data_IF_450278782847
#
_entry.id   IF_450278782847
#
_cell.length_a   1.000
_cell.length_b   1.000
_cell.length_c   1.000
_cell.angle_alpha   90.00
_cell.angle_beta   90.00
_cell.angle_gamma   90.00
#
_symmetry.space_group_name_H-M   'P 1'
#
loop_
_entity.id
_entity.type
_entity.pdbx_description
1 polymer ?
#
# COMPACT_ATOMS: atom_id res chain seq x y z
N UNK A 1 0.04 -20.90 -15.82
CA UNK A 1 0.37 -19.87 -16.25
C UNK A 1 -0.89 -18.93 -15.22
N UNK A 2 -0.37 -18.54 -14.93
CA UNK A 2 -1.28 -17.71 -13.77
C UNK A 2 -1.96 -16.36 -14.30
N UNK A 3 -2.69 -16.17 -15.21
CA UNK A 3 -3.53 -14.83 -15.60
C UNK A 3 -3.85 -14.13 -14.66
N UNK A 4 -3.13 -13.45 -13.70
CA UNK A 4 -3.74 -12.79 -12.44
C UNK A 4 -3.58 -11.11 -12.99
N UNK A 5 -4.21 -10.18 -12.44
CA UNK A 5 -4.07 -8.46 -12.30
C UNK A 5 -3.51 -8.33 -10.34
N UNK A 6 -2.60 -7.90 -10.33
CA UNK A 6 -2.01 -6.64 -9.55
C UNK A 6 -2.85 -5.28 -9.26
N UNK A 7 -3.48 -5.44 -7.95
CA UNK A 7 -3.53 -3.59 -7.77
C UNK A 7 -2.53 -2.89 -7.17
N UNK A 8 -2.13 -2.06 -7.38
CA UNK A 8 -1.03 -1.40 -6.57
C UNK A 8 -2.05 -0.07 -6.07
N UNK A 9 -1.38 0.57 -4.46
CA UNK A 9 -2.03 2.07 -4.57
C UNK A 9 -1.42 2.15 -3.55
N UNK A 10 -1.06 3.57 -3.79
CA UNK A 10 -0.83 4.57 -3.06
C UNK A 10 -1.83 5.08 -2.34
N UNK A 11 -1.34 5.40 -0.67
CA UNK A 11 -2.11 6.32 0.31
C UNK A 11 -1.39 7.01 0.93
N UNK A 12 -2.69 7.73 1.48
CA UNK A 12 -1.89 8.99 2.49
C UNK A 12 -1.67 8.12 4.22
N UNK A 13 -0.53 8.11 4.58
CA UNK A 13 -0.10 7.62 5.70
C UNK A 13 -1.20 8.44 7.00
N UNK A 14 -1.90 9.35 6.58
CA UNK A 14 -2.81 9.75 8.10
C UNK A 14 -3.85 9.41 7.97
N UNK A 15 -4.56 9.76 6.53
CA UNK A 15 -5.93 9.63 6.21
C UNK A 15 -6.48 8.03 5.88
N UNK A 16 -4.97 7.95 5.46
CA UNK A 16 -5.32 6.41 4.60
C UNK A 16 -6.50 6.10 3.41
N UNK A 17 -6.37 7.67 2.53
CA UNK A 17 -7.01 8.00 1.56
C UNK A 17 -5.94 6.90 0.40
N UNK A 18 -6.69 6.57 -0.56
CA UNK A 18 -5.86 6.59 -1.52
C UNK A 18 -5.86 7.58 -2.93
N UNK A 19 -4.78 7.97 -3.12
CA UNK A 19 -3.99 8.91 -4.05
C UNK A 19 -4.36 8.32 -5.16
N UNK A 20 -3.78 7.31 -5.22
CA UNK A 20 -2.54 6.37 -6.37
C UNK A 20 -3.42 5.28 -7.09
N UNK A 21 -4.06 4.93 -7.83
CA UNK A 21 -3.92 3.14 -8.34
C UNK A 21 -3.49 2.97 -9.51
N UNK A 22 -2.45 1.88 -9.82
CA UNK A 22 -2.25 0.70 -10.54
C UNK A 22 -2.37 -0.48 -11.18
N UNK A 23 -2.79 -0.61 -11.97
CA UNK A 23 -3.25 -2.21 -12.52
C UNK A 23 -2.04 -2.48 -13.18
N UNK A 24 -1.78 -3.48 -12.73
CA UNK A 24 -0.52 -4.68 -13.58
C UNK A 24 -0.97 -5.80 -13.94
N UNK A 25 -0.16 -6.81 -14.85
CA UNK A 25 -0.01 -8.18 -14.84
C UNK A 25 0.42 -8.32 -13.67
N UNK A 26 -0.28 -9.75 -13.15
CA UNK A 26 0.04 -10.57 -11.66
C UNK A 26 1.81 -10.64 -11.46
N UNK A 27 2.60 -10.86 -12.80
CA UNK A 27 3.96 -11.16 -12.37
C UNK A 27 4.84 -9.90 -12.40
N UNK A 28 3.78 -8.79 -12.53
CA UNK A 28 5.07 -7.73 -12.04
C UNK A 28 5.44 -7.38 -10.92
N UNK A 29 6.66 -7.12 -10.60
CA UNK A 29 6.84 -7.17 -9.04
C UNK A 29 6.52 -5.66 -8.13
N UNK A 30 6.13 -6.02 -6.91
CA UNK A 30 5.57 -4.64 -6.85
C UNK A 30 6.67 -3.12 -6.64
N UNK A 31 8.04 -3.43 -6.45
CA UNK A 31 8.76 -2.62 -6.23
C UNK A 31 9.25 -1.81 -7.81
N UNK A 32 8.37 -2.88 -8.48
CA UNK A 32 8.82 -2.27 -10.18
C UNK A 32 7.50 -0.68 -10.38
N UNK A 33 6.30 -0.53 -9.41
CA UNK A 33 5.59 0.37 -9.36
C UNK A 33 5.96 1.02 -8.26
N UNK A 34 6.89 1.01 -7.33
CA UNK A 34 6.26 2.04 -6.16
C UNK A 34 6.75 3.48 -6.69
N UNK A 35 7.51 3.43 -7.08
CA UNK A 35 7.85 4.89 -8.04
C UNK A 35 6.75 5.58 -8.37
N UNK A 36 6.33 4.81 -8.99
CA UNK A 36 4.50 4.85 -10.15
C UNK A 36 3.56 5.71 -8.86
N UNK A 37 3.60 5.60 -7.92
CA UNK A 37 2.97 5.43 -6.95
C UNK A 37 2.58 6.83 -6.13
N UNK A 38 4.04 7.16 -6.15
CA UNK A 38 4.12 8.26 -5.51
C UNK A 38 3.24 9.61 -6.30
N UNK A 39 2.59 10.82 -5.46
CA UNK A 39 1.92 12.07 -6.31
C UNK A 39 3.16 13.07 -6.40
N UNK A 40 4.21 12.63 -5.79
CA UNK A 40 5.52 13.70 -6.07
C UNK A 40 5.72 14.69 -5.01
N UNK A 41 4.82 15.04 -4.00
CA UNK A 41 4.80 15.79 -2.76
C UNK A 41 5.41 14.87 -1.35
N UNK A 42 5.73 13.81 -1.91
CA UNK A 42 6.28 12.76 -0.45
C UNK A 42 7.77 13.11 -0.26
N UNK A 43 8.00 13.15 0.38
CA UNK A 43 9.40 13.04 1.48
C UNK A 43 9.26 11.87 2.26
N UNK A 44 8.68 11.04 2.55
CA UNK A 44 8.94 9.64 2.99
C UNK A 44 7.77 8.61 2.48
N UNK A 45 8.11 7.68 2.16
CA UNK A 45 7.34 6.55 2.05
C UNK A 45 7.26 5.11 2.96
N UNK A 46 6.12 4.58 3.13
CA UNK A 46 6.36 3.63 3.42
C UNK A 46 5.77 2.06 3.02
N UNK A 47 6.65 1.73 2.53
CA UNK A 47 6.28 0.38 1.93
C UNK A 47 6.32 -1.44 2.89
N UNK A 48 5.69 -2.20 2.08
CA UNK A 48 6.13 -3.52 2.76
C UNK A 48 7.35 -4.57 2.22
N UNK A 49 7.72 -5.42 2.42
CA UNK A 49 8.47 -6.60 2.19
C UNK A 49 8.96 -6.41 0.37
N UNK A 50 7.40 -6.29 -0.12
CA UNK A 50 7.88 -6.20 -1.91
C UNK A 50 8.42 -5.53 -2.53
N UNK A 51 8.63 -3.89 -1.90
CA UNK A 51 9.61 -2.58 -2.25
C UNK A 51 10.62 -2.97 -1.93
N UNK A 52 11.34 -3.68 -1.20
CA UNK A 52 12.77 -4.10 -1.37
C UNK A 52 13.76 -3.46 -2.39
N UNK A 53 14.55 -3.05 -2.81
CA UNK A 53 15.40 -2.59 -3.37
C UNK A 53 15.10 -1.43 -3.98
N UNK A 54 13.93 -0.47 -3.71
CA UNK A 54 13.52 0.48 -4.62
C UNK A 54 14.26 1.84 -4.38
N UNK A 55 15.55 2.16 -3.80
CA UNK A 55 16.16 3.01 -4.02
C UNK A 55 17.24 3.00 -4.98
N UNK A 56 17.51 1.69 -4.88
CA UNK A 56 18.30 0.95 -6.00
C UNK A 56 17.57 1.45 -7.62
N UNK A 57 16.45 1.11 -7.71
CA UNK A 57 16.48 1.40 -9.29
C UNK A 57 16.48 2.57 -9.83
N UNK A 58 16.36 2.81 -11.27
CA UNK A 58 17.05 3.70 -12.12
C UNK A 58 16.19 4.85 -12.13
N UNK A 59 14.73 4.44 -11.44
CA UNK A 59 13.56 5.38 -11.25
C UNK A 59 13.22 5.72 -9.83
N UNK A 60 14.19 5.72 -8.99
CA UNK A 60 14.40 5.96 -7.98
C UNK A 60 14.05 7.47 -7.56
N UNK A 61 13.32 8.06 -7.13
CA UNK A 61 12.96 9.50 -6.65
C UNK A 61 14.57 9.83 -5.17
N UNK A 62 15.26 10.38 -5.46
CA UNK A 62 16.16 11.09 -5.13
C UNK A 62 15.67 11.86 -3.64
N UNK A 63 15.22 12.50 -3.56
CA UNK A 63 13.93 13.50 -2.13
C UNK A 63 13.11 12.68 -1.66
N UNK A 64 12.84 11.27 -1.82
CA UNK A 64 12.03 10.51 -0.66
C UNK A 64 12.60 9.20 0.03
N UNK A 65 12.45 9.23 1.43
CA UNK A 65 13.12 8.20 1.53
C UNK A 65 12.14 7.37 1.95
N UNK A 66 12.58 5.84 1.62
CA UNK A 66 11.84 4.65 1.76
C UNK A 66 11.92 3.94 2.98
N UNK A 67 10.78 3.85 4.21
CA UNK A 67 10.68 3.05 4.96
C UNK A 67 9.82 1.76 4.67
N UNK A 68 11.07 0.77 4.02
CA UNK A 68 10.72 -0.64 3.80
C UNK A 68 10.55 -1.66 4.65
N UNK A 69 9.64 -2.64 4.79
CA UNK A 69 9.06 -3.40 6.12
C UNK A 69 10.44 -4.62 5.72
N UNK A 70 11.02 -4.98 7.01
CA UNK A 70 11.77 -6.26 7.14
C UNK A 70 11.20 -7.62 6.47
N UNK A 71 11.74 -8.35 5.78
CA UNK A 71 11.17 -9.77 5.33
C UNK A 71 11.05 -10.31 6.51
N UNK A 72 10.12 -11.13 6.61
CA UNK A 72 9.67 -11.94 7.71
C UNK A 72 10.54 -12.68 8.47
N UNK A 73 11.70 -13.25 7.57
CA UNK A 73 12.40 -14.38 7.76
C UNK A 73 13.32 -13.40 8.77
N UNK A 74 13.70 -12.67 8.10
CA UNK A 74 14.92 -11.54 8.74
C UNK A 74 14.64 -11.17 10.48
N UNK A 75 12.60 -10.95 10.52
CA UNK A 75 12.27 -10.04 11.76
C UNK A 75 12.90 -10.98 12.71
N UNK A 76 12.23 -12.29 12.81
CA UNK A 76 12.15 -14.05 13.30
C UNK A 76 13.69 -13.91 13.80
N UNK A 77 14.50 -13.48 13.46
CA UNK A 77 16.07 -13.73 13.55
C UNK A 77 16.57 -12.69 14.36
N UNK A 78 15.57 -11.43 14.86
CA UNK A 78 15.81 -10.68 15.58
C UNK A 78 16.18 -11.42 17.23
N UNK A 79 17.20 -10.79 17.69
CA UNK A 79 17.14 -11.38 19.24
C UNK A 79 16.66 -10.09 20.28
N UNK A 80 15.38 -10.89 21.36
CA UNK A 80 14.62 -9.96 22.29
C UNK A 80 15.82 -9.46 23.32
N UNK A 81 17.19 -10.27 23.45
CA UNK A 81 17.79 -9.87 24.68
C UNK A 81 18.96 -8.68 24.21
N UNK A 82 19.04 -8.60 22.81
CA UNK A 82 19.90 -7.21 22.56
C UNK A 82 19.01 -6.06 22.34
N UNK A 83 19.85 -4.94 22.47
CA UNK A 83 18.39 -3.65 22.58
C UNK A 83 18.42 -3.21 21.20
N UNK A 84 19.70 -2.96 20.45
CA UNK A 84 19.47 -2.97 18.59
C UNK A 84 18.38 -3.72 18.35
N UNK A 85 18.60 -4.74 18.41
CA UNK A 85 17.05 -5.86 17.67
C UNK A 85 15.82 -5.36 18.30
N UNK A 86 15.53 -5.32 19.45
CA UNK A 86 14.95 -4.70 20.20
C UNK A 86 13.99 -3.64 19.08
N UNK A 87 15.38 -2.33 19.36
CA UNK A 87 14.70 -1.18 18.44
C UNK A 87 14.13 -1.13 17.13
N UNK A 88 14.91 -2.25 16.56
CA UNK A 88 14.14 -3.02 15.21
C UNK A 88 13.25 -3.10 15.39
N UNK A 89 12.79 -4.01 15.72
CA UNK A 89 11.43 -4.91 15.94
C UNK A 89 10.20 -3.51 16.41
N UNK A 90 10.24 -2.63 16.97
CA UNK A 90 9.68 -1.72 17.65
C UNK A 90 9.57 -0.82 16.05
N UNK A 91 10.90 -0.42 15.55
CA UNK A 91 10.40 0.21 14.47
C UNK A 91 9.56 -0.31 13.21
N UNK A 92 10.00 -1.60 13.39
CA UNK A 92 8.96 -2.90 12.36
C UNK A 92 7.34 -2.75 12.76
N UNK A 93 7.20 -2.86 14.00
CA UNK A 93 5.63 -2.61 14.33
C UNK A 93 4.89 -0.71 13.75
N UNK A 94 6.06 0.07 14.24
CA UNK A 94 5.40 1.31 13.63
C UNK A 94 5.08 1.29 12.22
N UNK A 95 5.83 0.72 11.13
CA UNK A 95 5.77 0.41 10.17
C UNK A 95 4.71 -0.50 9.55
N UNK A 96 4.83 -1.48 10.57
CA UNK A 96 2.94 -2.33 10.31
C UNK A 96 1.83 -1.32 10.75
N UNK A 97 1.96 -0.75 11.84
CA UNK A 97 0.77 0.39 12.00
C UNK A 97 0.26 1.29 10.84
N UNK A 98 1.80 2.17 9.89
CA UNK A 98 0.76 2.86 9.03
C UNK A 98 0.35 2.18 7.88
N UNK A 99 1.34 0.91 7.73
CA UNK A 99 0.76 -0.44 6.54
C UNK A 99 -0.66 -0.82 6.46
N UNK A 100 -1.34 -0.69 7.79
CA UNK A 100 -2.09 -1.18 8.30
C UNK A 100 -3.29 -0.73 8.09
N UNK A 101 -3.33 1.25 7.72
CA UNK A 101 -4.59 2.17 6.76
C UNK A 101 -3.92 1.85 5.80
N UNK A 102 -3.15 1.11 4.93
CA UNK A 102 -3.38 1.21 3.67
C UNK A 102 -4.35 -0.23 2.99
N UNK A 103 -3.86 -1.29 3.94
CA UNK A 103 -5.19 -2.07 3.68
C UNK A 103 -6.21 -2.22 3.94
N UNK A 104 -6.44 -0.78 5.11
CA UNK A 104 -7.93 -0.97 5.06
C UNK A 104 -8.80 -0.41 4.03
N UNK A 105 -8.83 0.44 2.68
CA UNK A 105 -9.34 0.65 1.53
C UNK A 105 -9.31 -0.64 0.33
N UNK A 106 -8.74 -1.62 0.69
CA UNK A 106 -9.03 -2.89 0.28
C UNK A 106 -10.31 -3.71 0.97
N UNK A 107 -10.41 -3.76 2.36
CA UNK A 107 -10.85 -4.08 3.17
C UNK A 107 -12.75 -3.79 3.05
N UNK A 108 -12.41 -2.26 2.87
CA UNK A 108 -13.65 -1.63 2.42
C UNK A 108 -14.38 -2.03 1.17
N UNK A 109 -13.61 -2.27 -0.18
CA UNK A 109 -14.14 -2.83 -1.17
C UNK A 109 -14.37 -3.92 -1.26
N UNK A 110 -14.08 -4.94 -0.79
CA UNK A 110 -14.47 -6.49 -0.38
C UNK A 110 -15.88 -6.01 -0.05
N UNK A 111 -15.67 -6.10 1.61
CA UNK A 111 -16.79 -5.86 2.58
C UNK A 111 -18.14 -4.75 1.80
N UNK A 112 -17.61 -3.51 1.61
CA UNK A 112 -19.02 -2.85 1.57
C UNK A 112 -19.19 -2.77 -0.08
N UNK A 113 -18.28 -2.73 -0.47
CA UNK A 113 -18.89 -2.80 -2.69
C UNK A 113 -18.53 -4.14 -3.17
N UNK A 114 -18.65 -5.72 -2.45
CA UNK A 114 -18.89 -6.62 -2.12
C UNK A 114 -17.70 -7.10 -3.82
N UNK A 115 -16.54 -6.58 -3.80
CA UNK A 115 -15.48 -6.42 -4.76
C UNK A 115 -14.86 -8.18 -4.08
N UNK A 116 -15.56 -9.31 -5.14
CA UNK A 116 -14.37 -10.53 -4.78
C UNK A 116 -13.65 -11.07 -5.43
N UNK A 117 -14.12 -10.83 -7.17
CA UNK A 117 -13.06 -11.21 -8.10
C UNK A 117 -13.22 -10.08 -8.86
N UNK A 118 -11.96 -10.12 -10.24
CA UNK A 118 -12.07 -9.45 -11.37
C UNK A 118 -12.71 -9.74 -12.42
N UNK A 119 -13.62 -8.66 -13.01
CA UNK A 119 -15.29 -9.13 -13.53
C UNK A 119 -15.11 -9.18 -14.70
N UNK A 120 -14.21 -7.91 -15.80
CA UNK A 120 -14.03 -7.90 -16.56
C UNK A 120 -12.64 -8.50 -17.42
N UNK A 121 -12.63 -8.53 -18.38
CA UNK A 121 -11.55 -8.87 -19.58
C UNK A 121 -10.78 -8.11 -19.82
N UNK A 122 -8.74 -8.37 -19.71
CA UNK A 122 -8.35 -6.99 -19.75
C UNK A 122 -7.77 -6.19 -18.75
N UNK A 123 -6.65 -5.81 -18.53
CA UNK A 123 -5.69 -5.01 -18.10
C UNK A 123 -6.77 -3.37 -17.71
N UNK A 124 -7.31 -2.85 -18.84
CA UNK A 124 -7.46 -1.26 -18.63
C UNK A 124 -8.95 -1.48 -17.70
N UNK A 125 -9.90 -2.08 -17.90
CA UNK A 125 -11.22 -2.46 -17.84
C UNK A 125 -11.20 -2.63 -16.20
N UNK A 126 -10.40 -3.58 -15.74
CA UNK A 126 -9.80 -3.94 -14.19
C UNK A 126 -9.63 -3.18 -13.79
N UNK A 127 -8.57 -2.08 -14.42
CA UNK A 127 -8.01 -0.90 -13.51
C UNK A 127 -8.84 0.26 -13.59
N UNK A 128 -9.35 0.29 -14.32
CA UNK A 128 -11.10 1.36 -14.04
C UNK A 128 -12.35 1.05 -13.07
N UNK A 129 -11.98 -0.74 -13.18
CA UNK A 129 -12.91 -0.66 -11.72
C UNK A 129 -12.45 -0.41 -10.67
N UNK A 130 -11.33 -0.79 -10.39
CA UNK A 130 -10.25 -0.55 -9.35
C UNK A 130 -10.82 1.03 -9.02
N UNK A 131 -10.21 1.90 -9.76
CA UNK A 131 -9.77 3.58 -9.65
C UNK A 131 -11.45 3.86 -8.90
N UNK A 132 -12.30 3.50 -9.78
CA UNK A 132 -13.77 3.54 -9.22
C UNK A 132 -13.46 3.30 -7.86
N UNK A 133 -13.57 1.77 -7.70
CA UNK A 133 -13.83 1.14 -6.59
C UNK A 133 -13.44 2.42 -5.15
N UNK A 134 -12.31 2.44 -5.38
CA UNK A 134 -10.82 3.06 -4.27
C UNK A 134 -11.65 4.70 -4.44
N UNK A 135 -12.33 5.13 -5.24
CA UNK A 135 -12.52 6.47 -5.04
C UNK A 135 -14.12 6.23 -3.94
N UNK A 136 -15.06 5.16 -4.17
CA UNK A 136 -16.30 5.22 -3.32
C UNK A 136 -15.50 4.85 -2.16
N UNK A 137 -14.22 3.83 -1.80
CA UNK A 137 -13.99 3.60 -0.40
C UNK A 137 -13.26 4.63 -0.24
N UNK A 138 -12.60 6.19 -0.76
CA UNK A 138 -12.71 7.07 -0.12
C UNK A 138 -13.99 8.07 0.04
N UNK A 139 -14.81 8.25 -0.37
CA UNK A 139 -15.90 8.56 -0.35
C UNK A 139 -16.50 7.65 1.08
N UNK A 140 -16.53 6.62 1.59
CA UNK A 140 -17.19 6.24 2.63
C UNK A 140 -16.31 6.72 3.70
N UNK A 141 -15.10 6.50 3.70
CA UNK A 141 -14.16 6.73 4.72
C UNK A 141 -14.25 8.76 5.45
N UNK A 142 -14.37 9.34 4.45
CA UNK A 142 -14.54 11.05 4.48
C UNK A 142 -15.91 11.14 5.34
N UNK A 143 -17.18 10.31 4.50
CA UNK A 143 -18.28 10.10 4.64
C UNK A 143 -18.38 9.84 6.90
N UNK A 144 -18.00 8.75 7.14
CA UNK A 144 -17.66 8.03 8.20
C UNK A 144 -16.94 9.40 9.47
N UNK A 145 -15.89 9.86 8.94
CA UNK A 145 -15.35 11.08 9.70
C UNK A 145 -16.52 12.77 10.00
N UNK A 146 -16.92 12.85 8.89
CA UNK A 146 -17.68 13.79 8.97
C UNK A 146 -18.76 14.09 9.92
N UNK A 147 -19.51 12.69 9.92
CA UNK A 147 -20.59 12.19 10.55
C UNK A 147 -20.36 12.31 11.50
N UNK A 148 -19.02 11.89 12.02
CA UNK A 148 -18.30 11.52 13.79
C UNK A 148 -18.27 13.11 14.17
N UNK A 149 -18.06 14.15 13.27
CA UNK A 149 -17.53 15.19 14.07
C UNK A 149 -19.12 16.21 13.99
N UNK A 150 -19.76 15.83 13.72
CA UNK A 150 -21.47 16.31 13.89
C UNK A 150 -22.17 16.17 15.24
N UNK A 151 -21.13 14.77 15.77
CA UNK A 151 -22.36 14.30 17.10
C UNK A 151 -21.71 14.50 18.42
#
# INVERSE_FOLDING_TARGET
MYFGMKAHIGADAESGLVHTVRGTSGNVHDVVQGNSLLHGQESVAVGDAGYQGIEKRPDAKADVIWYVAMRPGKRRALSKEHAADAMIDQAEKLKAGIRAKVEHPFRVIKRQFGFVKMRYRGLKKNTAQHVTLFALSNLSMVRSKLMGAQG
#
